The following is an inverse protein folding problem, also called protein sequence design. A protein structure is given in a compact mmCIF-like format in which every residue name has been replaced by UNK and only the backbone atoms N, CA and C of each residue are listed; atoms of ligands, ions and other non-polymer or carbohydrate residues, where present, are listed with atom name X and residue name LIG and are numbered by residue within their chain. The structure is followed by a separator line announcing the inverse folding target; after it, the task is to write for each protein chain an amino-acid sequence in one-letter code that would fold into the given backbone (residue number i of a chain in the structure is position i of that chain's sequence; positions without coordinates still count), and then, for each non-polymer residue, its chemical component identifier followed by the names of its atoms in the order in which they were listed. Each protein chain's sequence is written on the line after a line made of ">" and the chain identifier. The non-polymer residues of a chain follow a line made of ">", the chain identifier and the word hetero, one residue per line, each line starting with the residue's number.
data_IF_551542698638
#
_entry.id   IF_551542698638
#
_cell.length_a   1.000
_cell.length_b   1.000
_cell.length_c   1.000
_cell.angle_alpha   90.00
_cell.angle_beta   90.00
_cell.angle_gamma   90.00
#
_symmetry.space_group_name_H-M   'P 1'
#
loop_
_entity.id
_entity.type
_entity.pdbx_description
1 polymer ?
#
# COMPACT_ATOMS: atom_id res chain seq x y z
N UNK A 1 23.78 8.91 2.85
CA UNK A 1 24.49 7.32 2.56
C UNK A 1 24.43 6.28 3.94
N UNK A 2 23.79 6.37 4.85
CA UNK A 2 23.30 5.36 6.18
C UNK A 2 22.06 5.17 6.00
N UNK A 3 21.06 5.84 5.51
CA UNK A 3 19.56 5.45 5.17
C UNK A 3 19.51 3.93 4.68
N UNK A 4 20.35 3.79 3.35
CA UNK A 4 20.25 2.73 2.51
C UNK A 4 20.63 1.13 3.57
N UNK A 5 21.55 1.74 4.26
CA UNK A 5 22.24 0.48 4.73
C UNK A 5 21.57 0.04 6.15
N UNK A 6 20.96 1.32 6.75
CA UNK A 6 19.76 0.67 7.92
C UNK A 6 18.64 0.00 7.67
N UNK A 7 18.01 0.81 5.81
CA UNK A 7 16.53 -0.07 5.38
C UNK A 7 17.36 -1.56 5.54
N UNK A 8 18.31 -1.75 4.93
CA UNK A 8 18.41 -2.81 4.65
C UNK A 8 18.96 -3.84 5.44
N UNK A 9 19.46 -3.29 6.86
CA UNK A 9 20.00 -4.27 7.85
C UNK A 9 18.53 -4.38 8.72
N UNK A 10 17.62 -3.34 8.77
CA UNK A 10 16.59 -3.97 9.52
C UNK A 10 15.62 -4.84 8.56
N UNK A 11 15.91 -4.84 7.16
CA UNK A 11 15.08 -5.99 6.62
C UNK A 11 15.38 -7.05 6.75
N UNK A 12 16.99 -7.50 7.03
CA UNK A 12 17.21 -8.37 7.33
C UNK A 12 16.75 -8.91 8.51
N UNK A 13 16.97 -8.30 9.63
CA UNK A 13 16.72 -8.24 11.13
C UNK A 13 15.17 -8.82 11.14
N UNK A 14 14.35 -8.05 10.57
CA UNK A 14 12.37 -8.27 10.43
C UNK A 14 12.48 -9.28 9.82
N UNK A 15 13.21 -10.26 8.95
CA UNK A 15 12.99 -11.06 8.51
C UNK A 15 13.47 -12.30 9.36
N UNK A 16 13.83 -12.10 10.47
CA UNK A 16 14.58 -13.15 11.05
C UNK A 16 13.82 -12.96 12.70
N UNK A 17 13.37 -11.90 12.63
CA UNK A 17 12.50 -11.52 14.14
C UNK A 17 11.24 -10.94 13.73
N UNK A 18 10.26 -11.89 14.14
CA UNK A 18 8.63 -11.11 14.04
C UNK A 18 8.38 -10.00 14.94
N UNK A 19 8.63 -9.64 15.85
CA UNK A 19 8.26 -9.10 16.92
C UNK A 19 9.20 -7.70 16.00
N UNK A 20 10.22 -7.76 15.44
CA UNK A 20 10.69 -6.60 15.27
C UNK A 20 10.05 -5.90 13.61
N UNK A 21 8.37 -6.64 13.56
CA UNK A 21 8.20 -6.31 12.41
C UNK A 21 7.23 -4.66 12.65
N UNK A 22 6.80 -4.46 13.43
CA UNK A 22 5.89 -3.17 13.97
C UNK A 22 7.66 -2.42 14.19
N UNK A 23 8.11 -1.89 14.68
CA UNK A 23 9.40 -1.24 14.50
C UNK A 23 9.92 -1.03 13.34
N UNK A 24 10.05 -1.92 12.75
CA UNK A 24 10.57 -1.88 11.10
C UNK A 24 9.89 -1.02 10.18
N UNK A 25 8.12 -1.23 10.52
CA UNK A 25 7.34 -0.55 9.78
C UNK A 25 7.50 0.99 10.51
N UNK A 26 7.52 0.96 11.57
CA UNK A 26 7.37 2.51 12.27
C UNK A 26 8.75 3.39 11.91
N UNK A 27 10.01 2.85 11.79
CA UNK A 27 11.61 3.50 11.04
C UNK A 27 11.14 3.73 9.39
N UNK A 28 10.29 2.65 8.65
CA UNK A 28 10.04 3.27 7.40
C UNK A 28 9.16 3.93 7.19
N UNK A 29 8.16 4.14 7.85
CA UNK A 29 7.30 5.45 7.95
C UNK A 29 7.54 6.60 8.28
N UNK A 30 8.53 6.46 9.43
CA UNK A 30 9.54 7.71 9.50
C UNK A 30 10.49 8.26 8.76
N UNK A 31 11.12 7.40 7.95
CA UNK A 31 11.98 7.51 6.70
C UNK A 31 11.19 8.03 5.30
N UNK A 32 9.94 7.96 5.24
CA UNK A 32 9.04 8.45 4.45
C UNK A 32 7.97 9.35 4.63
N UNK A 33 7.87 9.74 5.86
CA UNK A 33 7.45 11.32 6.09
C UNK A 33 8.70 11.97 5.97
N UNK A 34 10.01 11.54 6.19
CA UNK A 34 11.29 12.73 6.17
C UNK A 34 11.38 13.39 4.74
N UNK A 35 10.99 14.89 4.91
CA UNK A 35 11.84 14.99 3.91
C UNK A 35 12.97 16.48 4.54
N UNK A 36 14.30 16.29 3.65
CA UNK A 36 15.32 16.76 4.02
C UNK A 36 16.05 17.99 2.96
N UNK A 37 15.95 19.12 3.05
CA UNK A 37 15.73 20.33 1.97
C UNK A 37 17.94 20.15 1.87
N UNK A 38 18.74 19.18 2.34
CA UNK A 38 19.93 19.11 1.84
C UNK A 38 20.30 17.59 1.90
N UNK A 39 19.79 17.36 1.03
CA UNK A 39 19.38 15.56 0.39
C UNK A 39 18.89 16.58 -1.10
N UNK A 40 19.54 15.91 -2.20
CA UNK A 40 19.14 15.76 -3.72
C UNK A 40 17.67 15.25 -3.58
N UNK A 41 16.76 15.65 -4.23
CA UNK A 41 15.34 14.88 -4.40
C UNK A 41 15.70 13.04 -4.95
N UNK A 42 16.76 12.86 -5.79
CA UNK A 42 16.80 11.72 -6.54
C UNK A 42 17.86 11.04 -5.17
N UNK A 43 17.88 11.20 -3.93
CA UNK A 43 18.51 10.07 -3.54
C UNK A 43 17.29 10.26 -2.21
N UNK A 44 16.50 11.59 -2.28
CA UNK A 44 15.62 11.51 -1.62
C UNK A 44 14.66 10.09 -1.77
N UNK A 45 14.39 10.40 -3.06
CA UNK A 45 13.29 9.49 -3.68
C UNK A 45 13.69 7.56 -3.46
N UNK A 46 15.21 7.83 -3.97
CA UNK A 46 15.37 6.31 -3.55
C UNK A 46 15.86 5.51 -2.06
N UNK A 47 15.90 6.71 -1.26
CA UNK A 47 15.38 6.27 0.17
C UNK A 47 14.10 5.86 0.52
N UNK A 48 12.87 6.70 -0.10
CA UNK A 48 11.54 6.34 0.07
C UNK A 48 11.20 5.08 -0.36
N UNK A 49 11.71 4.87 -1.94
CA UNK A 49 11.53 4.07 -2.24
C UNK A 49 11.98 2.24 -1.75
N UNK A 50 13.07 2.89 -1.12
CA UNK A 50 13.88 1.50 -0.17
C UNK A 50 12.91 1.57 1.18
N UNK A 51 11.62 2.49 1.76
CA UNK A 51 10.97 2.31 2.43
C UNK A 51 10.03 1.42 2.08
N UNK A 52 9.44 2.02 1.32
CA UNK A 52 8.22 1.44 0.75
C UNK A 52 8.57 -0.53 0.14
N UNK A 53 9.78 -0.19 -0.50
CA UNK A 53 9.86 -1.73 -0.63
C UNK A 53 9.95 -2.70 1.15
N UNK A 54 10.73 -1.98 1.80
CA UNK A 54 10.60 -2.39 3.38
C UNK A 54 9.41 -2.89 4.05
N UNK A 55 8.16 -1.83 3.27
CA UNK A 55 7.08 -2.06 3.74
C UNK A 55 6.18 -3.14 3.44
N UNK A 56 6.45 -3.64 2.17
CA UNK A 56 6.14 -4.27 1.46
C UNK A 56 6.49 -5.97 1.85
N UNK A 57 7.80 -6.05 2.37
CA UNK A 57 8.16 -6.88 3.02
C UNK A 57 7.90 -7.18 4.34
N UNK A 58 7.12 -6.01 5.01
CA UNK A 58 6.80 -6.36 6.24
C UNK A 58 5.37 -7.00 6.10
N UNK A 59 3.93 -6.42 5.15
CA UNK A 59 3.48 -7.11 4.62
C UNK A 59 3.48 -8.81 4.69
N UNK A 60 4.68 -9.11 3.80
CA UNK A 60 5.00 -10.85 3.83
C UNK A 60 4.76 -10.93 5.13
N UNK A 61 5.76 -10.72 5.77
CA UNK A 61 6.62 -11.56 6.90
C UNK A 61 6.07 -11.03 8.44
N UNK A 62 5.38 -9.80 8.32
CA UNK A 62 4.77 -9.32 9.42
C UNK A 62 3.10 -9.31 9.50
N UNK A 63 2.32 -8.36 10.30
CA UNK A 63 0.95 -8.07 9.81
C UNK A 63 0.78 -6.84 8.60
N UNK A 64 0.23 -7.32 7.58
CA UNK A 64 -0.19 -6.69 6.68
C UNK A 64 -0.90 -5.30 6.89
N UNK A 65 -2.25 -5.58 7.70
CA UNK A 65 -3.19 -4.77 8.21
C UNK A 65 -2.51 -3.47 8.87
N UNK A 66 -1.70 -3.51 9.91
CA UNK A 66 -1.23 -2.59 10.22
C UNK A 66 -0.28 -1.79 9.32
N UNK A 67 0.57 -1.60 8.26
CA UNK A 67 1.28 -1.71 6.95
C UNK A 67 0.22 -0.57 6.40
N UNK A 68 -1.13 -1.30 6.33
CA UNK A 68 -1.93 -0.79 5.11
C UNK A 68 -2.55 0.68 5.71
N UNK A 69 -2.58 0.20 7.22
CA UNK A 69 -3.69 1.23 7.78
C UNK A 69 -2.53 2.74 8.07
N UNK A 70 -1.11 1.94 8.35
CA UNK A 70 -0.51 3.36 8.11
C UNK A 70 -0.15 4.16 6.73
N UNK A 71 -0.01 3.15 5.62
CA UNK A 71 -0.17 4.04 4.50
C UNK A 71 -1.36 4.90 4.23
N UNK A 72 -2.55 4.27 4.89
CA UNK A 72 -3.95 4.88 4.59
C UNK A 72 -3.77 6.34 5.44
N UNK A 73 -3.63 6.08 6.45
CA UNK A 73 -3.37 7.21 7.05
C UNK A 73 -2.11 8.52 6.77
N UNK A 74 -0.79 8.00 6.14
CA UNK A 74 -0.13 8.85 4.86
C UNK A 74 -1.05 9.49 3.75
N UNK A 75 -1.65 8.59 3.22
CA UNK A 75 -2.85 8.96 2.01
C UNK A 75 -3.61 9.87 2.24
N UNK A 76 -4.34 9.53 3.59
CA UNK A 76 -5.14 10.58 4.01
C UNK A 76 -4.66 12.51 4.36
N UNK A 77 -3.61 12.04 5.26
CA UNK A 77 -3.31 13.29 6.16
C UNK A 77 -3.15 14.46 5.04
N UNK A 78 -3.00 14.27 3.69
CA UNK A 78 -3.72 15.58 2.18
C UNK A 78 -3.11 16.73 2.07
N UNK A 79 -2.24 16.97 3.66
CA UNK A 79 -1.74 18.69 3.56
C UNK A 79 0.29 18.76 3.44
N UNK A 80 0.70 17.48 3.21
CA UNK A 80 2.13 17.30 3.20
C UNK A 80 3.05 16.44 2.64
N UNK A 81 2.45 15.31 2.21
CA UNK A 81 3.03 14.08 2.59
C UNK A 81 3.73 14.07 1.27
N UNK A 82 4.98 14.03 1.41
CA UNK A 82 5.99 13.77 0.67
C UNK A 82 6.36 12.61 -0.83
N UNK A 83 5.39 11.91 -0.80
CA UNK A 83 5.04 10.33 -1.22
C UNK A 83 4.87 11.18 -2.79
N UNK A 84 5.68 11.13 -3.95
CA UNK A 84 4.96 11.46 -5.19
C UNK A 84 3.65 10.32 -5.75
N UNK A 85 3.28 10.62 -6.59
CA UNK A 85 2.06 10.01 -7.04
C UNK A 85 3.03 8.74 -8.05
N UNK A 86 4.00 8.75 -8.00
CA UNK A 86 4.59 7.73 -8.72
C UNK A 86 5.43 6.17 -7.77
N UNK A 87 5.65 6.59 -6.73
CA UNK A 87 5.83 5.69 -5.34
C UNK A 87 4.85 5.62 -4.84
N UNK A 88 3.73 6.24 -4.71
CA UNK A 88 2.39 5.40 -4.55
C UNK A 88 1.96 4.50 -5.75
N UNK A 89 1.98 4.08 -7.08
CA UNK A 89 1.74 3.37 -7.65
C UNK A 89 2.83 2.27 -7.83
N UNK A 90 4.15 2.20 -7.29
CA UNK A 90 5.41 1.13 -7.11
C UNK A 90 4.52 0.67 -5.78
N UNK A 91 4.38 1.52 -4.76
CA UNK A 91 3.82 0.30 -3.80
C UNK A 91 2.66 -0.47 -3.57
N UNK A 92 1.54 0.34 -4.65
CA UNK A 92 0.18 -0.49 -4.98
C UNK A 92 0.58 -1.42 -6.01
N UNK A 93 1.51 -0.63 -6.94
CA UNK A 93 1.84 -2.07 -7.71
C UNK A 93 2.15 -3.80 -7.19
N UNK A 94 3.03 -2.99 -5.94
CA UNK A 94 4.04 -4.17 -5.27
C UNK A 94 2.80 -4.93 -4.64
N UNK A 95 2.06 -4.28 -3.79
CA UNK A 95 0.96 -4.90 -2.99
C UNK A 95 0.11 -5.74 -3.55
N UNK A 96 -0.27 -5.47 -4.93
CA UNK A 96 -1.04 -6.21 -6.35
C UNK A 96 -0.35 -7.59 -6.76
N UNK A 97 0.45 -7.58 -6.29
CA UNK A 97 1.61 -8.73 -6.81
C UNK A 97 1.89 -10.12 -5.65
N UNK A 98 2.19 -9.64 -4.17
CA UNK A 98 2.07 -10.29 -3.32
C UNK A 98 0.59 -10.82 -2.79
N UNK A 99 -0.43 -9.75 -2.68
CA UNK A 99 -1.71 -9.96 -2.35
C UNK A 99 -2.03 -11.28 -3.03
N UNK A 100 -3.04 -12.75 -1.76
CA UNK A 100 -3.16 -13.89 -2.34
C UNK A 100 -4.10 -14.14 -1.73
N UNK A 101 -5.06 -14.63 -2.47
CA UNK A 101 -6.55 -15.34 -1.76
C UNK A 101 -6.19 -16.59 -0.46
N UNK A 102 -6.87 -16.97 0.15
CA UNK A 102 -7.86 -16.53 0.89
C UNK A 102 -7.92 -14.92 1.39
N UNK A 103 -8.87 -14.42 1.16
CA UNK A 103 -8.61 -12.56 2.09
C UNK A 103 -9.77 -12.59 2.98
N UNK A 104 -8.76 -12.27 4.68
CA UNK A 104 -9.51 -12.17 5.89
C UNK A 104 -10.66 -10.67 5.36
N UNK A 105 -11.75 -10.58 6.50
CA UNK A 105 -12.16 -9.34 6.44
C UNK A 105 -11.45 -8.23 6.86
N UNK A 106 -10.80 -8.34 7.61
CA UNK A 106 -10.18 -7.15 8.33
C UNK A 106 -9.38 -6.12 7.83
N UNK A 107 -8.27 -7.47 6.52
CA UNK A 107 -7.69 -7.23 5.73
C UNK A 107 -8.49 -6.33 4.68
N UNK A 108 -9.46 -6.95 3.91
CA UNK A 108 -10.22 -6.49 2.96
C UNK A 108 -10.63 -5.16 3.20
N UNK A 109 -11.27 -4.56 4.66
CA UNK A 109 -11.68 -3.43 5.27
C UNK A 109 -10.57 -2.39 5.38
N UNK A 110 -9.23 -2.78 5.50
CA UNK A 110 -8.04 -1.87 5.52
C UNK A 110 -7.56 -1.25 4.22
N UNK A 111 -7.32 -2.44 2.95
CA UNK A 111 -7.49 -2.31 1.77
C UNK A 111 -8.11 -1.74 1.32
N UNK A 112 -9.18 -1.83 1.11
CA UNK A 112 -10.53 -0.82 0.71
C UNK A 112 -11.06 0.36 1.09
N UNK A 113 -9.83 0.78 2.23
CA UNK A 113 -9.99 1.95 2.93
C UNK A 113 -8.51 2.54 2.42
N UNK A 114 -7.37 2.02 2.25
CA UNK A 114 -6.49 2.36 1.54
C UNK A 114 -7.13 2.94 0.06
N UNK A 115 -7.74 2.01 -0.81
CA UNK A 115 -8.01 2.02 -1.98
C UNK A 115 -8.81 3.32 -2.41
N UNK A 116 -9.35 4.12 -1.03
CA UNK A 116 -10.45 5.00 -1.54
C UNK A 116 -9.58 6.58 -1.24
N UNK A 117 -8.32 6.28 0.04
CA UNK A 117 -7.52 7.45 0.15
C UNK A 117 -7.56 8.30 -1.25
N UNK A 118 -7.62 9.45 -1.17
CA UNK A 118 -7.17 10.59 -2.27
C UNK A 118 -6.20 10.23 -3.19
N UNK A 119 -4.99 10.24 -2.11
CA UNK A 119 -3.73 9.85 -2.88
C UNK A 119 -3.82 8.42 -3.62
N UNK A 120 -4.47 7.97 -3.11
CA UNK A 120 -4.26 6.54 -3.73
C UNK A 120 -5.10 6.55 -5.05
N UNK A 121 -6.37 7.39 -5.21
CA UNK A 121 -7.09 7.15 -6.54
C UNK A 121 -6.55 7.95 -7.30
N UNK A 122 -6.16 9.46 -6.38
CA UNK A 122 -5.31 10.25 -7.61
C UNK A 122 -3.82 9.48 -8.31
N UNK A 123 -3.30 8.97 -7.60
CA UNK A 123 -2.12 8.19 -8.54
C UNK A 123 -2.64 6.94 -9.22
N UNK A 124 -3.04 5.95 -9.20
CA UNK A 124 -4.09 4.81 -9.07
C UNK A 124 -4.88 5.07 -10.57
N UNK A 125 -5.49 6.08 -10.39
CA UNK A 125 -6.86 6.79 -11.50
C UNK A 125 -5.67 6.60 -12.86
N UNK A 126 -4.45 7.08 -12.43
CA UNK A 126 -3.62 7.51 -13.76
C UNK A 126 -3.43 6.59 -15.04
N UNK A 127 -3.28 6.53 -16.21
CA UNK A 127 -2.52 5.86 -17.38
C UNK A 127 -1.39 5.73 -17.12
N UNK A 128 -0.37 6.29 -16.25
CA UNK A 128 0.98 5.90 -15.53
C UNK A 128 0.71 4.25 -14.69
N UNK A 129 -0.65 4.43 -14.32
CA UNK A 129 -0.84 2.37 -13.65
C UNK A 129 -0.81 1.89 -14.58
N UNK A 130 0.21 0.89 -15.08
CA UNK A 130 0.54 0.02 -16.11
C UNK A 130 -0.52 -0.75 -16.26
N UNK A 131 -1.17 -1.54 -17.53
CA UNK A 131 -2.20 -2.37 -17.80
C UNK A 131 -2.46 -3.66 -16.71
N UNK A 132 -0.93 -4.43 -16.56
CA UNK A 132 -1.31 -5.15 -15.88
C UNK A 132 -1.20 -5.35 -14.55
N UNK A 133 -1.19 -4.29 -13.95
CA UNK A 133 -1.35 -3.87 -12.35
C UNK A 133 -2.89 -3.21 -12.52
N UNK A 134 -3.37 -2.88 -13.32
CA UNK A 134 -4.83 -2.10 -13.89
C UNK A 134 -5.98 -3.71 -13.51
N UNK A 135 -5.21 -4.63 -14.51
CA UNK A 135 -5.70 -6.07 -14.41
C UNK A 135 -5.81 -6.70 -12.97
N UNK A 136 -4.68 -7.15 -12.42
CA UNK A 136 -4.35 -7.47 -10.76
C UNK A 136 -5.41 -6.76 -9.70
N UNK A 137 -5.26 -5.41 -9.95
CA UNK A 137 -6.66 -4.53 -9.17
C UNK A 137 -7.84 -4.98 -9.39
N UNK A 138 -8.08 -5.34 -10.53
CA UNK A 138 -9.96 -5.44 -11.24
C UNK A 138 -9.86 -7.20 -10.09
N UNK A 139 -8.54 -8.34 -11.01
CA UNK A 139 -8.86 -9.76 -10.12
C UNK A 139 -9.57 -9.44 -8.20
N UNK A 140 -8.25 -8.60 -7.79
CA UNK A 140 -8.52 -8.44 -6.39
C UNK A 140 -9.47 -7.78 -5.72
N UNK A 141 -10.04 -6.80 -6.58
CA UNK A 141 -11.45 -6.84 -6.26
C UNK A 141 -12.81 -7.47 -6.37
N UNK A 142 -12.60 -8.13 -7.76
CA UNK A 142 -13.93 -9.21 -7.87
C UNK A 142 -13.56 -10.44 -6.14
N UNK A 143 -12.26 -10.70 -6.42
CA UNK A 143 -12.31 -11.21 -5.17
C UNK A 143 -12.47 -11.02 -3.57
N UNK A 144 -12.58 -9.89 -3.38
CA UNK A 144 -12.97 -9.00 -2.02
C UNK A 144 -14.39 -9.05 -2.45
N UNK A 145 -15.40 -8.71 -3.76
CA UNK A 145 -16.64 -9.44 -3.42
C UNK A 145 -16.92 -10.37 -3.57
N UNK A 146 -16.30 -11.30 -3.61
CA UNK A 146 -16.58 -13.25 -3.70
C UNK A 146 -16.55 -12.96 -1.71
N UNK A 147 -15.43 -12.30 -1.21
CA UNK A 147 -15.83 -12.94 0.52
C UNK A 147 -16.61 -11.81 1.02
N UNK A 148 -17.39 -10.95 0.82
CA UNK A 148 -18.75 -9.89 0.92
C UNK A 148 -19.79 -11.13 0.91
N UNK A 149 -19.68 -11.48 0.01
CA UNK A 149 -21.28 -12.49 -0.59
C UNK A 149 -21.09 -13.58 0.18
N UNK A 150 -19.93 -14.47 0.98
CA UNK A 150 -19.89 -15.36 1.21
C UNK A 150 -20.06 -15.13 3.10
N UNK A 151 -19.14 -14.41 3.19
CA UNK A 151 -19.60 -14.27 5.25
C UNK A 151 -21.03 -13.37 5.09
N UNK A 152 -21.15 -13.62 6.65
CA UNK A 152 -22.34 -12.88 7.07
C UNK A 152 -21.53 -11.57 7.61
N UNK A 153 -21.67 -10.65 6.61
CA UNK A 153 -20.92 -9.48 6.96
C UNK A 153 -21.70 -8.11 7.23
N UNK A 154 -21.07 -7.28 7.56
CA UNK A 154 -21.88 -5.98 8.05
C UNK A 154 -21.95 -5.29 6.73
N UNK A 155 -23.46 -4.69 6.53
CA UNK A 155 -23.98 -3.73 5.34
C UNK A 155 -22.49 -2.75 5.24
N UNK A 156 -21.67 -1.99 6.24
CA UNK A 156 -21.26 -1.53 5.86
C UNK A 156 -19.92 -1.80 5.16
N UNK A 157 -19.44 -3.18 5.49
CA UNK A 157 -18.12 -3.78 4.64
C UNK A 157 -18.45 -3.85 2.97
N UNK A 158 -20.13 -4.27 3.10
CA UNK A 158 -20.01 -4.69 1.75
C UNK A 158 -20.16 -3.22 0.56
N UNK A 159 -20.70 -2.31 1.44
CA UNK A 159 -20.89 -0.61 0.73
C UNK A 159 -19.53 -0.29 0.45
N UNK A 160 -18.85 -0.84 1.42
CA UNK A 160 -17.30 -0.40 1.04
C UNK A 160 -16.53 -1.09 -0.04
N UNK A 161 -16.49 -2.45 -0.05
CA UNK A 161 -16.35 -3.08 -1.32
C UNK A 161 -16.83 -2.44 -2.70
N UNK A 162 -17.99 -2.46 -2.88
CA UNK A 162 -19.34 -1.73 -4.08
C UNK A 162 -18.39 -0.56 -4.45
N UNK A 163 -18.12 0.21 -3.16
CA UNK A 163 -17.48 1.80 -3.76
C UNK A 163 -16.50 1.87 -3.98
N UNK A 164 -15.44 0.44 -3.50
CA UNK A 164 -13.92 0.75 -4.33
C UNK A 164 -14.40 0.22 -5.97
N UNK A 165 -15.27 -0.27 -6.13
CA UNK A 165 -15.46 -1.31 -7.56
C UNK A 165 -15.84 -0.58 -8.43
N UNK A 166 -16.67 0.75 -7.85
CA UNK A 166 -17.36 1.56 -8.38
C UNK A 166 -16.23 2.43 -8.97
N UNK A 167 -15.26 3.24 -8.06
CA UNK A 167 -14.52 4.32 -8.37
C UNK A 167 -13.20 3.60 -9.52
N UNK A 168 -12.71 2.41 -8.82
CA UNK A 168 -11.69 1.90 -10.05
C UNK A 168 -12.52 1.02 -11.94
N UNK A 169 -13.59 1.16 -11.75
CA UNK A 169 -14.29 0.58 -12.74
C UNK A 169 -13.97 0.86 -14.36
N UNK A 170 -13.47 2.69 -14.44
CA UNK A 170 -13.43 2.86 -15.52
C UNK A 170 -11.57 2.64 -16.17
N UNK A 171 -10.71 2.96 -14.69
CA UNK A 171 -9.40 2.08 -14.89
C UNK A 171 -8.94 0.82 -14.82
N UNK A 172 -10.14 0.20 -14.41
CA UNK A 172 -9.89 -1.62 -14.76
C UNK A 172 -10.40 -1.78 -15.90
N UNK A 173 -11.63 -1.23 -16.89
CA UNK A 173 -11.91 -0.81 -18.20
C UNK A 173 -10.87 -0.74 -19.39
N UNK A 174 -10.01 0.24 -19.04
CA UNK A 174 -9.03 0.82 -19.77
C UNK A 174 -7.19 -0.22 -19.90
N UNK A 175 -7.51 -1.48 -19.30
CA UNK A 175 -6.40 -2.37 -18.96
C UNK A 175 -6.40 -3.21 -19.93
#
# INVERSE_FOLDING_TARGET
>A
TLSPSILSLIRISSMEHPFACEDATAIAMSFLNHSNSDVSYQKMNAIKEQSLRLLLVMCIKGDPTTVIDCMTDLLEKGGNTSVDAALIRYFVGGLLQIIRPPYSVPFTRCLCRMLKSKGCVSSVGTDYFGAENKQLLGKLIGGMQGVVKTEELSGNDRTLVDSVSNLYRKTIASA
#
